data_IF_961293032576
#
_entry.id   IF_961293032576
#
_cell.length_a   1.000
_cell.length_b   1.000
_cell.length_c   1.000
_cell.angle_alpha   90.00
_cell.angle_beta   90.00
_cell.angle_gamma   90.00
#
_symmetry.space_group_name_H-M   'P 1'
#
loop_
_entity.id
_entity.type
_entity.pdbx_description
1 polymer ?
#
# COMPACT_ATOMS: atom_id res chain seq x y z
N UNK A 1 2.41 -5.80 7.19
CA UNK A 1 1.68 -5.70 5.88
C UNK A 1 1.17 -6.87 5.73
N UNK A 2 0.43 -6.32 4.52
CA UNK A 2 -0.92 -7.36 4.47
C UNK A 2 -0.71 -8.53 3.83
N UNK A 3 0.80 -8.39 3.45
CA UNK A 3 0.89 -9.89 2.67
C UNK A 3 1.45 -11.04 4.29
N UNK A 4 1.76 -10.82 5.42
CA UNK A 4 1.36 -10.76 6.60
C UNK A 4 0.79 -11.62 7.13
N UNK A 5 -0.65 -11.23 6.55
CA UNK A 5 -2.24 -12.13 6.66
C UNK A 5 -2.06 -13.59 5.95
N UNK A 6 -1.24 -13.50 4.81
CA UNK A 6 -1.39 -15.16 3.90
C UNK A 6 -0.75 -16.36 4.75
N UNK A 7 0.01 -15.81 6.00
CA UNK A 7 0.69 -16.69 6.76
C UNK A 7 0.21 -17.65 7.16
N UNK A 8 0.50 -19.28 7.33
CA UNK A 8 -0.34 -20.18 8.58
C UNK A 8 -0.83 -19.56 9.44
N UNK A 9 -0.47 -18.61 10.72
CA UNK A 9 -0.87 -17.71 11.50
C UNK A 9 -1.05 -16.40 11.44
N UNK A 10 -2.09 -15.71 10.82
CA UNK A 10 -1.47 -14.36 10.60
C UNK A 10 -1.96 -13.40 11.89
N UNK A 11 -1.13 -12.61 12.53
CA UNK A 11 -1.53 -11.28 13.29
C UNK A 11 -2.57 -11.31 12.75
N UNK A 12 -3.05 -10.37 13.79
CA UNK A 12 -4.80 -9.60 13.71
C UNK A 12 -4.78 -8.82 12.84
N UNK A 13 -5.82 -8.47 11.86
CA UNK A 13 -6.08 -7.39 11.26
C UNK A 13 -5.56 -5.91 11.48
N UNK A 14 -4.59 -5.48 10.86
CA UNK A 14 -4.01 -4.27 11.38
C UNK A 14 -4.52 -3.38 10.04
N UNK A 15 -5.36 -2.12 10.25
CA UNK A 15 -5.40 -1.59 9.61
C UNK A 15 -4.57 -1.23 7.92
N UNK A 16 -2.85 -0.80 8.39
CA UNK A 16 -1.83 -1.05 7.32
C UNK A 16 -2.24 -1.57 6.32
N UNK A 17 -2.23 -2.86 6.55
CA UNK A 17 -2.51 -4.01 5.91
C UNK A 17 -3.73 -4.02 4.81
N UNK A 18 -5.25 -3.49 4.86
CA UNK A 18 -6.22 -2.75 4.04
C UNK A 18 -5.53 -1.96 3.27
N UNK A 19 -4.21 -1.09 3.28
CA UNK A 19 -4.15 0.24 2.94
C UNK A 19 -2.77 -0.41 1.94
N UNK A 20 -2.40 -1.30 2.03
CA UNK A 20 -1.50 -2.07 1.45
C UNK A 20 -2.03 -3.04 0.31
N UNK A 21 -2.52 -3.98 0.82
CA UNK A 21 -4.12 -4.27 -0.26
C UNK A 21 -4.36 -3.61 -1.31
N UNK A 22 -5.00 -2.39 -1.01
CA UNK A 22 -5.69 -1.47 -1.80
C UNK A 22 -4.55 -0.41 -2.43
N UNK A 23 -3.83 -0.63 -1.96
CA UNK A 23 -3.00 0.33 -3.01
C UNK A 23 -2.54 -0.74 -3.72
N UNK A 24 -1.89 -2.10 -3.73
CA UNK A 24 -1.65 -2.74 -4.41
C UNK A 24 -2.35 -3.15 -5.84
N UNK A 25 -3.90 -3.17 -5.48
CA UNK A 25 -5.31 -4.07 -6.44
C UNK A 25 -5.04 -1.96 -7.04
N UNK A 26 -5.42 -1.19 -6.72
CA UNK A 26 -4.95 0.11 -7.71
C UNK A 26 -3.77 0.44 -8.41
N UNK A 27 -2.64 -0.46 -7.97
CA UNK A 27 -1.73 -0.28 -9.15
C UNK A 27 -1.46 -1.54 -10.31
N UNK A 28 -2.21 -2.68 -9.47
CA UNK A 28 -2.71 -3.34 -10.63
C UNK A 28 -3.52 -2.88 -11.80
N UNK A 29 -4.61 -2.65 -11.26
CA UNK A 29 -5.85 -2.12 -12.45
C UNK A 29 -5.45 -1.22 -13.24
N UNK A 30 -4.91 0.56 -12.84
CA UNK A 30 -4.14 1.26 -13.21
C UNK A 30 -3.43 0.81 -14.32
N UNK A 31 -2.50 -0.20 -14.17
CA UNK A 31 -1.81 -0.67 -15.48
C UNK A 31 -1.86 -1.56 -15.92
N UNK A 32 -3.24 -2.24 -16.24
CA UNK A 32 -3.95 -2.93 -16.82
C UNK A 32 -4.77 -3.46 -17.82
N UNK A 33 -5.07 -2.02 -17.99
CA UNK A 33 -6.45 -1.79 -18.70
C UNK A 33 -6.15 -0.37 -19.25
N UNK A 34 -6.36 -0.55 -20.80
CA UNK A 34 -6.18 0.62 -21.64
C UNK A 34 -7.37 0.51 -22.86
N UNK A 35 -8.38 1.81 -22.53
CA UNK A 35 -9.37 1.68 -23.64
C UNK A 35 -10.27 0.42 -23.35
N UNK A 36 -10.85 0.19 -22.10
CA UNK A 36 -11.39 -0.98 -22.04
C UNK A 36 -11.09 -2.13 -22.05
N UNK A 37 -9.86 -2.23 -22.67
CA UNK A 37 -9.26 -3.67 -22.71
C UNK A 37 -8.34 -4.22 -21.99
N UNK A 38 -7.95 -5.08 -22.06
CA UNK A 38 -6.77 -5.70 -21.01
C UNK A 38 -5.16 -5.53 -22.28
N UNK A 39 -4.42 -4.55 -21.37
CA UNK A 39 -3.29 -4.35 -22.40
C UNK A 39 -1.89 -5.46 -22.54
N UNK A 40 -1.65 -6.15 -24.05
CA UNK A 40 -1.14 -6.87 -24.41
C UNK A 40 0.49 -6.97 -22.91
N UNK A 41 0.63 -8.31 -22.65
CA UNK A 41 1.49 -8.52 -21.47
C UNK A 41 1.28 -7.54 -20.47
N UNK A 42 0.27 -7.80 -19.45
CA UNK A 42 0.12 -6.90 -18.46
C UNK A 42 0.85 -6.67 -16.84
N UNK A 43 1.36 -6.19 -17.08
CA UNK A 43 2.26 -5.61 -15.78
C UNK A 43 1.59 -6.49 -14.62
N UNK A 44 2.50 -6.68 -13.99
CA UNK A 44 2.24 -7.01 -12.50
C UNK A 44 1.46 -8.96 -12.06
N UNK A 45 1.60 -9.40 -13.87
CA UNK A 45 1.63 -10.64 -13.23
C UNK A 45 1.44 -11.84 -12.06
N UNK A 46 2.83 -11.56 -11.70
CA UNK A 46 3.98 -11.97 -11.12
C UNK A 46 3.14 -11.85 -9.84
N UNK A 47 2.37 -10.74 -9.46
CA UNK A 47 1.70 -10.54 -8.01
C UNK A 47 0.36 -11.74 -8.02
N UNK A 48 -0.11 -12.24 -9.26
CA UNK A 48 -1.01 -12.65 -8.85
C UNK A 48 -1.10 -14.32 -9.41
N UNK A 49 0.48 -14.71 -10.15
CA UNK A 49 0.70 -16.02 -10.60
C UNK A 49 1.84 -16.42 -9.85
N UNK A 50 2.90 -15.83 -9.54
CA UNK A 50 3.67 -16.33 -8.68
C UNK A 50 3.59 -17.24 -7.81
N UNK A 51 4.43 -17.85 -6.82
CA UNK A 51 4.18 -18.26 -5.22
C UNK A 51 4.43 -16.94 -4.50
N UNK A 52 4.08 -17.65 -3.78
CA UNK A 52 4.16 -16.33 -1.76
C UNK A 52 5.27 -15.86 -1.97
N UNK A 53 6.72 -15.78 -2.24
CA UNK A 53 8.03 -15.79 -1.86
C UNK A 53 8.07 -14.81 -3.26
N UNK A 54 7.43 -14.83 -4.16
CA UNK A 54 7.76 -14.38 -5.67
C UNK A 54 6.83 -12.81 -5.09
N UNK A 55 6.06 -13.13 -5.46
CA UNK A 55 5.18 -11.63 -4.79
C UNK A 55 5.40 -11.02 -3.76
N UNK A 56 5.97 -11.61 -2.76
CA UNK A 56 6.25 -11.19 -1.49
C UNK A 56 7.43 -10.04 -1.60
N UNK A 57 8.69 -10.43 -2.86
CA UNK A 57 9.11 -10.08 -3.02
C UNK A 57 9.06 -8.94 -3.91
N UNK A 58 8.54 -8.86 -4.94
CA UNK A 58 7.79 -8.00 -6.05
C UNK A 58 7.10 -7.06 -5.61
N UNK A 59 6.50 -7.32 -4.90
CA UNK A 59 5.17 -5.88 -4.30
C UNK A 59 6.26 -5.51 -3.42
N UNK A 60 6.93 -6.34 -2.49
CA UNK A 60 7.64 -5.15 -1.43
C UNK A 60 8.66 -4.16 -2.19
N UNK A 61 9.85 -5.11 -3.11
CA UNK A 61 10.62 -4.09 -3.58
C UNK A 61 9.67 -2.84 -4.80
N UNK A 62 8.38 -3.59 -5.12
CA UNK A 62 7.38 -2.04 -5.70
C UNK A 62 7.24 -1.33 -5.00
N UNK A 63 6.44 -1.20 -3.88
CA UNK A 63 6.72 -0.20 -3.02
C UNK A 63 7.53 0.81 -2.60
N UNK A 64 9.10 -0.01 -2.39
CA UNK A 64 10.27 0.79 -2.21
C UNK A 64 10.77 1.34 -3.27
N UNK A 65 10.85 1.50 -4.67
CA UNK A 65 11.34 1.51 -6.22
C UNK A 65 10.43 1.38 -7.35
N UNK A 66 9.84 1.00 -7.13
CA UNK A 66 8.73 0.98 -8.23
C UNK A 66 8.14 2.00 -9.09
N UNK A 67 8.05 1.98 -10.38
CA UNK A 67 7.49 3.06 -10.79
C UNK A 67 6.41 3.12 -11.02
N UNK A 68 5.50 4.39 -10.93
CA UNK A 68 4.34 3.93 -11.09
C UNK A 68 3.92 4.86 -12.29
N UNK A 69 3.30 4.51 -13.16
CA UNK A 69 2.68 4.85 -14.96
C UNK A 69 1.70 4.66 -15.46
N UNK A 70 0.19 4.77 -14.67
CA UNK A 70 -0.87 4.50 -14.71
C UNK A 70 -1.24 4.65 -15.95
N UNK A 71 -2.00 3.85 -16.92
CA UNK A 71 -2.52 3.90 -18.24
C UNK A 71 -3.10 5.54 -18.48
N UNK A 72 -3.75 5.80 -19.97
CA UNK A 72 -3.94 7.02 -19.84
C UNK A 72 -5.34 7.33 -19.16
N UNK A 73 -6.35 6.61 -19.60
CA UNK A 73 -7.19 6.57 -18.69
C UNK A 73 -7.41 6.49 -16.84
N UNK A 74 -5.98 5.93 -16.34
CA UNK A 74 -6.05 5.96 -15.37
C UNK A 74 -5.23 7.22 -14.35
N UNK A 75 -4.46 7.98 -15.55
CA UNK A 75 -3.82 9.11 -15.28
C UNK A 75 -4.25 9.97 -14.00
N UNK A 76 -5.71 10.15 -13.82
CA UNK A 76 -6.22 10.67 -12.71
C UNK A 76 -5.79 10.09 -11.20
N UNK A 77 -5.28 8.77 -11.15
CA UNK A 77 -4.92 8.11 -10.14
C UNK A 77 -3.33 7.97 -9.42
N UNK A 78 -2.90 8.77 -10.35
CA UNK A 78 -1.29 9.32 -10.26
C UNK A 78 -0.98 9.48 -8.57
N UNK A 79 -2.08 10.77 -8.26
CA UNK A 79 -1.00 11.55 -7.06
C UNK A 79 -1.58 10.73 -6.04
N UNK A 80 -3.33 10.12 -6.05
CA UNK A 80 -2.56 9.52 -5.18
C UNK A 80 -2.31 7.81 -4.79
N UNK A 81 -1.71 7.08 -5.84
CA UNK A 81 -1.00 6.53 -6.18
C UNK A 81 0.51 6.27 -5.56
N UNK A 82 0.61 7.80 -5.72
CA UNK A 82 2.17 8.10 -5.80
C UNK A 82 2.33 8.39 -4.20
N UNK A 83 1.50 9.34 -3.64
CA UNK A 83 1.31 9.66 -2.13
C UNK A 83 0.86 8.69 -1.50
N UNK A 84 0.38 7.46 -1.74
CA UNK A 84 0.04 5.89 -1.09
C UNK A 84 1.50 5.03 -1.05
N UNK A 85 2.19 4.72 -2.06
CA UNK A 85 3.68 4.34 -2.35
C UNK A 85 4.59 5.18 -1.47
N UNK A 86 4.72 6.46 -0.87
CA UNK A 86 5.72 6.93 -0.49
C UNK A 86 5.12 7.08 1.07
N UNK A 87 3.90 6.74 1.61
CA UNK A 87 3.74 6.42 2.70
C UNK A 87 3.96 5.20 3.04
N UNK A 88 3.57 4.19 2.41
CA UNK A 88 3.87 2.51 2.08
C UNK A 88 5.71 2.39 2.66
N UNK A 89 6.35 3.22 1.50
CA UNK A 89 7.76 3.18 1.81
C UNK A 89 8.14 3.70 3.38
N UNK A 90 8.07 4.45 3.57
CA UNK A 90 8.30 5.44 4.79
C UNK A 90 7.73 4.19 5.83
N UNK A 91 6.56 3.61 5.77
CA UNK A 91 6.31 2.85 7.02
C UNK A 91 7.23 1.60 7.00
N UNK A 92 7.50 1.10 5.78
CA UNK A 92 8.62 0.04 5.67
C UNK A 92 9.98 0.36 6.17
N UNK A 93 10.88 1.70 5.93
CA UNK A 93 11.78 1.59 6.55
C UNK A 93 11.84 2.28 7.65
N UNK A 94 11.04 3.24 8.18
CA UNK A 94 10.93 3.40 9.44
C UNK A 94 10.92 1.87 10.64
N UNK A 95 9.79 1.30 10.07
CA UNK A 95 9.99 -0.05 10.88
C UNK A 95 11.04 -1.01 10.70
N UNK A 96 12.22 -0.72 9.67
CA UNK A 96 13.55 -1.89 9.65
C UNK A 96 14.32 -0.79 10.53
N UNK A 97 13.75 0.63 10.40
CA UNK A 97 15.33 1.62 11.21
C UNK A 97 15.05 1.13 12.93
N UNK A 98 13.98 1.14 13.50
CA UNK A 98 13.59 1.06 14.39
C UNK A 98 13.98 -0.69 14.80
N UNK A 99 14.58 -1.35 14.30
CA UNK A 99 15.53 -2.33 14.45
C UNK A 99 16.90 -1.77 14.98
N UNK A 100 16.37 -0.99 16.32
CA UNK A 100 17.86 -0.71 17.44
C UNK A 100 18.68 -2.14 17.43
N UNK A 101 20.33 -2.01 17.10
CA UNK A 101 21.23 -2.56 17.81
C UNK A 101 20.97 -1.88 19.45
N UNK A 102 20.78 -3.31 20.70
CA UNK A 102 21.02 -3.06 21.94
C UNK A 102 22.28 -2.51 21.99
N UNK A 103 22.75 -2.02 23.20
CA UNK A 103 23.95 -1.39 23.79
C UNK A 103 25.11 -2.45 23.99
N UNK A 104 24.74 -3.71 23.76
CA UNK A 104 25.27 -5.10 24.10
C UNK A 104 25.53 -5.84 22.55
N UNK A 105 24.99 -5.21 21.14
CA UNK A 105 25.14 -5.19 19.66
C UNK A 105 24.40 -6.66 19.65
N UNK A 106 23.35 -6.85 20.53
CA UNK A 106 22.58 -7.61 20.07
C UNK A 106 21.61 -6.78 19.28
N UNK A 107 20.62 -7.65 18.43
CA UNK A 107 20.17 -7.10 17.64
C UNK A 107 18.47 -7.41 18.14
N UNK A 108 18.20 -6.40 19.07
CA UNK A 108 16.10 -6.59 19.75
C UNK A 108 15.20 -6.07 18.82
N UNK A 109 14.45 -7.02 18.18
CA UNK A 109 13.37 -6.45 17.72
C UNK A 109 12.63 -5.89 18.48
N UNK A 110 12.83 -4.84 18.58
CA UNK A 110 11.57 -3.34 19.27
C UNK A 110 10.42 -3.74 18.04
N UNK A 111 9.40 -4.35 18.25
CA UNK A 111 8.05 -4.42 17.55
C UNK A 111 7.31 -2.94 17.70
N UNK A 112 7.51 -2.07 16.80
CA UNK A 112 6.49 -0.98 16.51
C UNK A 112 5.21 -1.20 17.26
N UNK A 113 4.76 -0.52 18.29
CA UNK A 113 3.47 -0.72 19.00
C UNK A 113 2.52 -1.01 17.94
N UNK A 114 1.23 -1.35 18.03
CA UNK A 114 0.11 -1.71 17.33
C UNK A 114 -0.16 -0.13 16.79
N UNK A 115 -0.71 0.85 17.38
CA UNK A 115 -0.79 2.21 17.04
C UNK A 115 0.41 2.74 16.08
N UNK A 116 1.25 2.61 16.27
CA UNK A 116 2.37 3.01 15.51
C UNK A 116 2.33 2.16 14.08
N UNK A 117 1.88 0.68 14.04
CA UNK A 117 1.74 0.00 13.26
C UNK A 117 0.39 0.67 12.31
N UNK A 118 -0.38 0.77 13.06
CA UNK A 118 -1.89 1.40 12.41
C UNK A 118 -1.64 2.46 11.44
N UNK A 119 -0.68 3.66 11.80
CA UNK A 119 -0.53 4.81 11.28
C UNK A 119 0.71 4.97 10.52
N UNK A 120 0.96 3.70 10.04
CA UNK A 120 2.86 3.71 9.75
C UNK A 120 3.52 4.59 9.98
N UNK A 121 3.97 4.89 11.56
CA UNK A 121 4.65 4.65 11.91
C UNK A 121 4.40 6.72 12.42
N UNK A 122 3.31 6.89 12.03
CA UNK A 122 2.82 8.27 11.87
C UNK A 122 2.79 9.04 11.12
N UNK A 123 3.24 8.54 9.72
CA UNK A 123 2.96 8.97 8.41
C UNK A 123 1.73 8.59 7.85
N UNK A 124 0.60 8.48 8.61
CA UNK A 124 -0.39 8.21 7.71
C UNK A 124 -1.87 8.59 8.79
N UNK A 125 -2.92 9.37 8.73
CA UNK A 125 -3.52 9.42 9.68
C UNK A 125 -5.12 8.82 8.82
N UNK A 126 -5.85 7.98 9.49
CA UNK A 126 -7.10 7.98 9.50
C UNK A 126 -8.15 9.33 8.33
N UNK A 127 -8.19 9.99 9.89
CA UNK A 127 -8.50 11.08 9.41
C UNK A 127 -8.61 11.78 8.36
N UNK A 128 -7.20 11.55 7.72
CA UNK A 128 -6.94 11.79 6.44
C UNK A 128 -7.43 11.45 5.31
N UNK A 129 -7.67 9.88 5.29
CA UNK A 129 -8.40 8.87 4.55
C UNK A 129 -9.75 9.38 4.53
N UNK A 130 -10.70 9.42 5.93
CA UNK A 130 -12.08 9.60 5.74
C UNK A 130 -11.92 10.97 5.25
N UNK A 131 -11.37 12.36 5.36
CA UNK A 131 -11.62 13.42 4.42
C UNK A 131 -11.95 13.35 3.43
N UNK A 132 -10.18 12.52 2.65
CA UNK A 132 -10.22 12.21 1.69
C UNK A 132 -11.81 11.25 0.89
N UNK A 133 -12.34 10.20 1.39
CA UNK A 133 -13.65 9.61 1.39
C UNK A 133 -14.63 10.62 1.42
N UNK A 134 -14.49 11.80 2.42
CA UNK A 134 -16.03 12.87 2.84
C UNK A 134 -16.19 13.28 1.98
N UNK A 135 -15.02 14.12 1.07
CA UNK A 135 -14.55 15.18 0.11
C UNK A 135 -15.04 14.56 -1.18
N UNK A 136 -14.41 13.44 -1.95
CA UNK A 136 -14.79 12.65 -2.56
C UNK A 136 -16.74 11.76 -2.86
N UNK A 137 -17.54 12.55 -1.96
CA UNK A 137 -18.63 11.82 -2.21
C UNK A 137 -19.14 12.69 -3.14
N UNK A 138 -19.53 11.98 -4.41
CA UNK A 138 -20.66 12.68 -5.37
C UNK A 138 -21.89 12.89 -5.11
N UNK A 139 -22.59 12.75 -3.87
CA UNK A 139 -24.22 12.56 -3.42
C UNK A 139 -24.39 14.06 -3.44
N UNK A 140 -23.36 14.55 -3.25
CA UNK A 140 -23.05 16.08 -2.40
C UNK A 140 -23.43 17.34 -3.89
N UNK A 141 -24.03 16.98 -4.83
CA UNK A 141 -24.40 17.92 -5.60
C UNK A 141 -25.56 18.25 -5.87
N UNK A 142 -26.29 19.16 -4.69
CA UNK A 142 -27.44 20.76 -4.63
C UNK A 142 -28.85 20.00 -5.09
N UNK A 143 -29.37 19.34 -3.88
CA UNK A 143 -30.66 19.36 -3.75
C UNK A 143 -31.03 20.95 -3.11
N UNK A 144 -31.12 22.04 -3.51
CA UNK A 144 -31.06 23.23 -3.46
C UNK A 144 -32.74 23.16 -4.16
N UNK A 145 -33.80 23.60 -3.63
CA UNK A 145 -35.05 24.00 -3.65
C UNK A 145 -35.14 25.41 -4.50
#
# INVERSE_FOLDING_TARGET
MAIDLLKPNPPQPIYCHDLESLFHVMVWHAHRYQDGKLVDDPPFEDWARGTFDVAFKSKTSFILSGNIDPTPQHKPLYDVLFDSQRALARGIVQTRAQRETSPDGSRRIVLPTEEEMLTLCGNFSFEIVETLFKECDPMRVVVSK
#
